data_IF_862018723749
#
_entry.id   IF_862018723749
#
_cell.length_a   1.000
_cell.length_b   1.000
_cell.length_c   1.000
_cell.angle_alpha   90.00
_cell.angle_beta   90.00
_cell.angle_gamma   90.00
#
_symmetry.space_group_name_H-M   'P 1'
#
loop_
_entity.id
_entity.type
_entity.pdbx_description
1 polymer ?
#
# COMPACT_ATOMS: atom_id res chain seq x y z
N UNK A 1 24.34 -7.98 -32.14
CA UNK A 1 23.30 -7.51 -31.01
C UNK A 1 23.30 -8.01 -29.58
N UNK A 2 24.08 -7.47 -28.74
CA UNK A 2 23.77 -7.68 -27.70
C UNK A 2 22.93 -7.91 -27.02
N UNK A 3 22.17 -8.76 -26.34
CA UNK A 3 21.00 -8.86 -25.78
C UNK A 3 21.21 -8.31 -23.89
N UNK A 4 21.00 -7.29 -23.17
CA UNK A 4 21.54 -7.31 -21.58
C UNK A 4 21.39 -8.12 -20.49
N UNK A 5 21.82 -8.83 -20.09
CA UNK A 5 21.37 -9.78 -18.75
C UNK A 5 20.31 -8.72 -17.73
N UNK A 6 19.86 -9.71 -17.77
CA UNK A 6 19.01 -9.40 -16.38
C UNK A 6 20.05 -9.78 -14.63
N UNK A 7 20.11 -9.50 -13.92
CA UNK A 7 20.94 -9.62 -12.79
C UNK A 7 19.54 -9.69 -12.05
N UNK A 8 20.07 -10.67 -11.54
CA UNK A 8 19.49 -11.42 -10.69
C UNK A 8 19.84 -10.83 -9.32
N UNK A 9 19.10 -10.15 -8.39
CA UNK A 9 19.34 -9.90 -7.18
C UNK A 9 18.47 -10.18 -6.44
N UNK A 10 19.12 -11.21 -5.16
CA UNK A 10 18.09 -12.14 -4.46
C UNK A 10 18.89 -11.27 -2.77
N UNK A 11 18.32 -10.33 -2.08
CA UNK A 11 18.38 -9.50 -0.96
C UNK A 11 17.89 -10.68 0.45
N UNK A 12 18.63 -10.72 1.10
CA UNK A 12 17.88 -11.56 2.44
C UNK A 12 17.46 -10.55 3.60
N UNK A 13 16.75 -11.53 4.58
CA UNK A 13 15.29 -10.91 5.18
C UNK A 13 15.45 -9.83 6.15
N UNK A 14 16.89 -9.01 6.19
CA UNK A 14 17.02 -8.64 7.58
C UNK A 14 17.12 -7.09 7.88
N UNK A 15 16.62 -5.95 7.27
CA UNK A 15 16.58 -4.42 7.47
C UNK A 15 15.60 -3.74 6.52
N UNK A 16 14.77 -4.36 6.94
CA UNK A 16 13.44 -3.03 7.29
C UNK A 16 12.44 -2.70 8.93
N UNK A 17 13.57 -2.54 9.82
CA UNK A 17 12.77 -2.21 10.86
C UNK A 17 13.71 -1.17 11.77
N UNK A 18 13.86 -0.09 11.20
CA UNK A 18 14.29 0.99 12.05
C UNK A 18 13.84 2.17 11.42
N UNK A 19 12.96 3.26 12.28
CA UNK A 19 12.59 4.52 12.54
C UNK A 19 11.85 5.36 11.78
N UNK A 20 10.77 5.62 11.46
CA UNK A 20 10.01 7.26 11.45
C UNK A 20 10.94 8.32 11.75
N UNK A 21 10.28 9.49 11.28
CA UNK A 21 10.27 10.99 12.04
C UNK A 21 12.23 11.64 11.24
N UNK A 22 11.40 12.65 10.56
CA UNK A 22 12.32 14.19 10.50
C UNK A 22 11.01 14.62 10.65
N UNK A 23 10.67 15.47 11.28
CA UNK A 23 9.90 17.04 11.23
C UNK A 23 10.40 17.77 10.93
N UNK A 24 9.95 19.22 10.12
CA UNK A 24 10.60 20.47 9.70
C UNK A 24 11.35 21.37 10.93
N UNK A 25 12.38 22.26 10.68
CA UNK A 25 12.40 23.29 10.92
C UNK A 25 13.42 23.76 10.30
N UNK A 26 13.19 24.40 9.30
CA UNK A 26 13.32 25.91 9.43
C UNK A 26 14.15 26.80 9.72
N UNK A 27 15.05 27.57 8.84
CA UNK A 27 15.82 29.03 9.26
C UNK A 27 16.70 29.14 10.97
N UNK A 28 17.51 29.68 10.79
CA UNK A 28 18.29 30.81 11.33
C UNK A 28 19.35 30.82 10.90
N UNK A 29 19.73 32.05 10.79
CA UNK A 29 20.69 33.02 10.32
C UNK A 29 22.01 33.14 11.16
N UNK A 30 23.19 32.32 10.92
CA UNK A 30 24.58 32.32 11.99
C UNK A 30 24.71 33.79 12.16
N UNK A 31 25.23 33.96 13.57
CA UNK A 31 25.93 35.13 14.19
C UNK A 31 27.36 34.55 14.25
N UNK A 32 28.15 35.10 13.91
CA UNK A 32 30.07 35.56 13.96
C UNK A 32 30.64 34.90 15.30
N UNK A 33 31.40 34.21 15.20
CA UNK A 33 31.80 33.95 16.55
C UNK A 33 32.67 35.38 17.68
N UNK A 34 32.00 35.01 18.85
CA UNK A 34 33.29 35.83 19.72
C UNK A 34 33.90 35.36 20.37
N UNK A 35 34.91 35.74 21.02
CA UNK A 35 36.05 34.98 21.64
C UNK A 35 35.98 34.35 23.44
N UNK A 36 36.74 33.22 23.89
CA UNK A 36 36.94 32.23 24.92
C UNK A 36 36.93 33.21 26.14
N UNK A 37 36.55 33.31 27.28
CA UNK A 37 37.51 33.25 29.01
C UNK A 37 37.67 32.02 29.14
N UNK A 38 39.07 32.29 30.13
CA UNK A 38 39.88 31.38 30.50
C UNK A 38 39.29 30.50 31.55
N UNK A 39 39.50 29.54 31.48
CA UNK A 39 40.13 28.85 33.05
C UNK A 39 39.00 28.92 34.28
N UNK A 40 37.97 27.92 34.87
CA UNK A 40 38.03 27.96 36.09
C UNK A 40 37.91 26.55 36.23
N UNK A 41 38.32 26.18 37.36
CA UNK A 41 39.07 24.10 37.92
C UNK A 41 37.89 23.34 37.40
N UNK A 42 38.22 22.20 37.55
CA UNK A 42 37.36 21.23 37.51
C UNK A 42 36.79 20.31 38.93
N UNK A 43 35.51 20.21 39.08
CA UNK A 43 34.73 19.78 40.05
C UNK A 43 35.64 18.65 40.86
N UNK A 44 35.44 18.92 42.00
CA UNK A 44 36.08 17.88 43.05
C UNK A 44 35.21 16.17 43.08
N UNK A 45 36.15 15.05 43.29
CA UNK A 45 35.27 13.94 43.32
C UNK A 45 34.24 13.43 43.89
N UNK A 46 33.32 12.58 43.83
CA UNK A 46 32.30 11.97 44.07
C UNK A 46 32.92 11.38 45.33
N UNK A 47 32.36 11.34 46.62
CA UNK A 47 32.43 10.87 48.27
C UNK A 47 31.89 9.22 47.89
N UNK A 48 33.00 8.20 48.43
CA UNK A 48 32.83 6.46 47.99
C UNK A 48 30.81 5.93 48.29
N UNK A 49 30.96 5.49 47.57
CA UNK A 49 29.53 4.93 47.37
C UNK A 49 29.54 3.56 48.82
N UNK A 50 28.86 3.45 49.95
CA UNK A 50 28.56 2.25 50.55
C UNK A 50 28.06 1.67 50.10
N UNK A 51 28.76 0.19 49.96
CA UNK A 51 28.14 -0.64 49.48
C UNK A 51 27.22 -1.88 50.55
N UNK A 52 26.67 -1.56 51.43
CA UNK A 52 25.76 -2.55 51.89
C UNK A 52 24.45 -3.28 51.78
N UNK A 53 24.68 -4.66 51.28
CA UNK A 53 23.65 -5.63 51.68
C UNK A 53 22.76 -5.37 50.78
N UNK A 54 22.20 -5.91 49.61
CA UNK A 54 20.86 -6.26 49.02
C UNK A 54 20.35 -7.10 49.21
N UNK A 55 19.17 -7.19 49.95
CA UNK A 55 18.44 -8.48 50.28
C UNK A 55 17.87 -9.15 49.03
N UNK A 56 17.77 -10.47 48.72
CA UNK A 56 16.96 -10.47 47.42
C UNK A 56 15.73 -10.79 47.79
N UNK A 57 14.73 -10.39 47.00
CA UNK A 57 13.55 -10.22 46.94
C UNK A 57 13.16 -11.97 46.85
N UNK A 58 11.83 -12.31 47.71
CA UNK A 58 11.35 -13.30 48.17
C UNK A 58 10.45 -14.05 46.71
N UNK A 59 10.57 -15.23 46.72
CA UNK A 59 10.45 -16.06 45.34
C UNK A 59 8.88 -15.83 44.63
N UNK A 60 8.73 -15.37 43.41
CA UNK A 60 7.26 -15.22 43.48
C UNK A 60 6.83 -16.72 43.11
N UNK A 61 5.21 -16.56 44.02
CA UNK A 61 4.58 -17.97 43.93
C UNK A 61 4.14 -18.08 42.58
N UNK A 62 4.37 -19.40 42.30
CA UNK A 62 3.77 -19.83 40.76
C UNK A 62 2.02 -18.61 41.19
N UNK A 63 1.41 -19.03 39.18
CA UNK A 63 0.49 -18.65 39.02
C UNK A 63 -0.82 -19.43 39.52
N UNK A 64 -2.01 -19.07 40.07
CA UNK A 64 -3.12 -20.16 39.92
C UNK A 64 -3.40 -21.01 38.34
N UNK A 65 -4.32 -22.15 38.40
CA UNK A 65 -4.20 -22.94 37.35
C UNK A 65 -4.95 -22.06 36.41
N UNK A 66 -5.57 -22.25 35.26
CA UNK A 66 -6.25 -21.44 34.20
C UNK A 66 -8.04 -22.07 34.58
N UNK A 67 -8.78 -21.42 34.66
CA UNK A 67 -10.52 -22.35 34.33
C UNK A 67 -10.34 -22.96 33.35
N UNK A 68 -11.30 -24.03 33.41
CA UNK A 68 -11.73 -24.98 32.64
C UNK A 68 -12.63 -24.12 31.44
N UNK A 69 -12.48 -24.59 29.87
CA UNK A 69 -13.27 -23.76 29.19
C UNK A 69 -14.78 -23.82 29.45
N UNK A 70 -15.89 -22.58 29.32
CA UNK A 70 -17.06 -22.82 29.23
C UNK A 70 -17.80 -23.70 28.06
N UNK A 71 -18.39 -24.71 29.03
CA UNK A 71 -19.43 -25.72 27.98
C UNK A 71 -19.77 -24.90 26.85
N UNK A 72 -19.87 -25.66 25.65
CA UNK A 72 -20.11 -25.07 24.44
C UNK A 72 -22.57 -25.20 24.21
N UNK A 73 -22.17 -23.19 24.20
CA UNK A 73 -24.14 -23.39 24.00
C UNK A 73 -24.63 -24.23 22.93
N UNK A 74 -25.63 -24.62 22.84
CA UNK A 74 -26.56 -25.38 22.62
C UNK A 74 -27.18 -23.88 21.00
N UNK A 75 -26.48 -24.88 20.03
CA UNK A 75 -26.94 -23.84 18.51
C UNK A 75 -28.27 -23.01 18.46
N UNK A 76 -28.74 -21.68 18.03
CA UNK A 76 -30.20 -21.34 18.16
C UNK A 76 -30.57 -22.15 17.24
N UNK A 77 -32.04 -21.54 17.44
CA UNK A 77 -33.41 -22.71 17.44
C UNK A 77 -33.35 -21.89 15.49
N UNK A 78 -33.70 -22.32 14.49
CA UNK A 78 -33.94 -21.88 13.02
C UNK A 78 -35.48 -20.95 12.83
N UNK A 79 -35.15 -19.68 12.24
CA UNK A 79 -35.56 -18.66 11.78
C UNK A 79 -37.19 -19.21 11.49
N UNK A 80 -38.17 -18.37 11.64
CA UNK A 80 -39.35 -19.06 11.22
C UNK A 80 -39.68 -18.75 9.79
N UNK A 81 -40.65 -19.54 8.74
CA UNK A 81 -40.96 -18.90 7.55
C UNK A 81 -41.82 -18.25 7.25
N UNK A 82 -41.36 -17.01 6.08
CA UNK A 82 -42.21 -15.81 5.93
C UNK A 82 -43.38 -15.81 5.33
N UNK A 83 -43.89 -14.86 5.48
CA UNK A 83 -46.01 -15.10 5.24
C UNK A 83 -45.77 -15.20 3.90
N UNK A 84 -47.21 -15.88 3.09
CA UNK A 84 -47.73 -15.78 2.09
C UNK A 84 -47.71 -14.33 1.34
N UNK A 85 -47.51 -14.20 0.53
CA UNK A 85 -47.34 -12.73 -0.31
C UNK A 85 -48.60 -12.60 -0.72
N UNK A 86 -49.21 -11.31 -0.60
CA UNK A 86 -50.70 -11.22 -0.89
C UNK A 86 -50.64 -11.26 -2.85
N UNK A 87 -51.40 -11.94 -3.19
CA UNK A 87 -51.16 -11.23 -4.97
C UNK A 87 -51.33 -9.91 -5.31
N UNK A 88 -50.74 -9.48 -6.67
CA UNK A 88 -51.60 -8.26 -6.94
C UNK A 88 -52.44 -7.91 -7.89
N UNK A 89 -52.90 -6.94 -7.23
CA UNK A 89 -54.33 -6.61 -8.41
C UNK A 89 -54.25 -6.44 -10.07
N UNK A 90 -55.29 -6.77 -10.90
CA UNK A 90 -55.12 -7.05 -12.30
C UNK A 90 -54.59 -5.43 -12.60
N UNK A 91 -54.03 -5.29 -13.30
CA UNK A 91 -53.27 -3.76 -14.13
C UNK A 91 -54.54 -2.87 -14.82
N UNK A 92 -55.29 -1.69 -14.97
CA UNK A 92 -56.07 -1.12 -15.79
C UNK A 92 -55.75 -1.06 -16.98
N UNK A 93 -57.17 -0.92 -17.53
CA UNK A 93 -56.89 -0.53 -19.54
C UNK A 93 -56.50 0.97 -19.84
N UNK A 94 -55.21 0.73 -20.81
CA UNK A 94 -54.85 1.91 -21.32
C UNK A 94 -55.89 3.17 -21.96
N UNK A 95 -55.25 4.65 -21.84
CA UNK A 95 -56.26 5.29 -22.56
C UNK A 95 -56.67 5.52 -24.00
N UNK A 96 -57.08 6.12 -24.62
CA UNK A 96 -57.06 5.88 -26.02
C UNK A 96 -55.66 6.71 -26.76
N UNK A 97 -55.81 6.44 -27.91
CA UNK A 97 -54.24 7.16 -28.05
C UNK A 97 -54.38 8.45 -28.78
N UNK A 98 -53.66 9.70 -28.44
CA UNK A 98 -53.69 11.01 -29.23
C UNK A 98 -52.78 10.98 -30.58
N UNK A 99 -53.18 11.09 -31.54
CA UNK A 99 -52.37 10.66 -32.94
C UNK A 99 -50.46 11.46 -32.64
N UNK A 100 -49.98 10.43 -33.36
CA UNK A 100 -48.63 11.12 -32.97
C UNK A 100 -48.25 12.04 -33.92
N UNK A 101 -47.36 13.04 -33.68
CA UNK A 101 -46.46 14.24 -34.24
C UNK A 101 -45.88 13.36 -35.64
N UNK A 102 -45.42 14.01 -36.16
CA UNK A 102 -44.67 13.60 -37.52
C UNK A 102 -43.22 13.36 -36.68
N UNK A 103 -42.11 12.08 -37.36
CA UNK A 103 -41.12 11.67 -37.03
C UNK A 103 -40.29 13.10 -37.24
N UNK A 104 -39.63 13.22 -36.30
CA UNK A 104 -38.29 13.91 -36.32
C UNK A 104 -37.26 13.20 -37.16
N UNK A 105 -36.64 13.54 -37.69
CA UNK A 105 -34.98 12.98 -38.09
C UNK A 105 -34.00 12.28 -37.23
N UNK A 106 -33.74 10.99 -37.72
CA UNK A 106 -33.25 10.21 -36.60
C UNK A 106 -31.56 10.98 -36.20
N UNK A 107 -30.77 10.65 -35.24
CA UNK A 107 -29.51 11.14 -34.86
C UNK A 107 -29.00 10.02 -35.68
N UNK A 108 -28.07 10.69 -36.28
CA UNK A 108 -26.36 9.78 -36.68
C UNK A 108 -26.41 8.78 -36.01
N UNK A 109 -26.75 7.85 -36.41
CA UNK A 109 -26.02 5.94 -35.62
C UNK A 109 -25.01 6.44 -34.74
N UNK A 110 -25.47 6.23 -33.11
CA UNK A 110 -24.59 6.39 -32.23
C UNK A 110 -23.68 5.13 -32.53
N UNK A 111 -22.40 5.28 -32.97
CA UNK A 111 -21.61 3.36 -33.43
C UNK A 111 -21.39 2.59 -31.85
N UNK A 112 -21.49 1.23 -32.26
CA UNK A 112 -21.55 0.45 -31.19
C UNK A 112 -20.38 0.62 -30.48
N UNK A 113 -20.59 0.63 -29.01
CA UNK A 113 -19.24 0.36 -28.34
C UNK A 113 -17.87 -0.62 -29.04
N UNK A 114 -17.14 -0.14 -29.31
CA UNK A 114 -16.24 -0.75 -29.81
C UNK A 114 -15.79 -2.58 -28.95
N UNK A 115 -15.71 -3.47 -29.66
CA UNK A 115 -16.11 -4.38 -28.96
C UNK A 115 -14.50 -4.52 -28.09
N UNK A 116 -15.05 -5.53 -26.81
CA UNK A 116 -13.93 -5.36 -25.61
C UNK A 116 -12.79 -6.38 -26.41
N UNK A 117 -11.66 -5.49 -26.37
CA UNK A 117 -10.17 -6.30 -26.29
C UNK A 117 -10.35 -7.73 -26.04
N UNK A 118 -9.53 -8.41 -27.49
CA UNK A 118 -9.84 -9.66 -26.88
C UNK A 118 -8.72 -9.64 -25.45
N UNK A 119 -9.45 -10.91 -24.86
CA UNK A 119 -9.18 -11.50 -23.03
C UNK A 119 -7.30 -11.27 -22.85
N UNK A 120 -6.75 -10.19 -22.80
CA UNK A 120 -5.33 -9.80 -22.54
C UNK A 120 -5.70 -10.18 -21.06
N UNK A 121 -4.35 -11.15 -20.44
CA UNK A 121 -4.84 -11.60 -18.81
C UNK A 121 -4.50 -10.41 -17.96
N UNK A 122 -4.54 -9.30 -18.55
CA UNK A 122 -3.88 -8.12 -17.94
C UNK A 122 -5.31 -7.11 -17.62
N UNK A 123 -5.77 -6.78 -16.38
CA UNK A 123 -6.88 -6.15 -15.90
C UNK A 123 -6.46 -4.83 -15.85
N UNK A 124 -7.02 -3.59 -16.28
CA UNK A 124 -6.25 -2.00 -15.94
C UNK A 124 -6.51 -2.40 -14.70
N UNK A 125 -6.05 -1.37 -14.14
CA UNK A 125 -6.19 -1.02 -12.36
C UNK A 125 -7.37 0.20 -12.61
N UNK A 126 -8.34 -0.36 -11.67
CA UNK A 126 -9.53 0.83 -11.46
C UNK A 126 -9.36 1.96 -10.53
N UNK A 127 -8.86 1.87 -9.33
CA UNK A 127 -8.15 2.61 -8.91
C UNK A 127 -6.78 2.68 -8.40
N UNK A 128 -5.79 4.02 -8.84
CA UNK A 128 -4.65 3.82 -8.71
C UNK A 128 -4.25 4.15 -7.23
N UNK A 129 -4.96 4.90 -6.56
CA UNK A 129 -4.95 5.07 -5.18
C UNK A 129 -5.46 4.45 -4.64
N UNK A 130 -5.73 3.20 -4.47
CA UNK A 130 -5.78 1.67 -3.94
C UNK A 130 -4.45 1.23 -3.17
N UNK A 131 -4.34 1.45 -1.67
CA UNK A 131 -3.39 1.30 -0.84
C UNK A 131 -2.26 0.18 -1.20
N UNK A 132 -3.30 -0.66 -2.14
CA UNK A 132 -2.48 -1.95 -2.28
C UNK A 132 -1.59 -1.49 -3.37
N UNK A 133 -2.32 -0.58 -4.56
CA UNK A 133 -1.68 -0.05 -6.07
C UNK A 133 -0.45 0.62 -4.89
N UNK A 134 -0.64 1.70 -4.13
CA UNK A 134 0.57 2.25 -3.54
C UNK A 134 1.61 2.10 -3.14
N UNK A 135 1.71 0.45 -2.21
CA UNK A 135 2.45 -0.26 -2.05
C UNK A 135 3.06 -1.02 -2.90
N UNK A 136 2.55 -1.17 -3.76
CA UNK A 136 3.13 -2.06 -5.32
C UNK A 136 4.63 -0.93 -5.58
N UNK A 137 3.78 0.32 -5.96
CA UNK A 137 4.65 1.08 -6.45
C UNK A 137 5.59 1.57 -5.64
N UNK A 138 5.65 1.74 -4.14
CA UNK A 138 6.29 2.05 -2.68
C UNK A 138 7.60 1.41 -2.91
N UNK A 139 7.54 -0.35 -3.44
CA UNK A 139 8.03 -1.25 -2.84
C UNK A 139 9.31 -1.47 -4.20
N UNK A 140 8.52 -0.82 -5.93
CA UNK A 140 9.50 -0.83 -6.74
C UNK A 140 10.13 0.20 -6.94
N UNK A 141 9.46 1.67 -6.25
CA UNK A 141 10.97 2.49 -5.95
C UNK A 141 11.58 2.39 -5.38
N UNK A 142 11.72 1.79 -3.95
CA UNK A 142 12.50 1.40 -3.18
C UNK A 142 13.42 0.44 -3.32
N UNK A 143 13.30 -0.97 -4.21
CA UNK A 143 13.82 -1.63 -4.30
C UNK A 143 15.11 -0.96 -5.70
N UNK A 144 14.23 -0.24 -6.63
CA UNK A 144 15.50 0.31 -7.55
C UNK A 144 15.98 1.56 -7.34
N UNK A 145 15.32 2.45 -6.15
CA UNK A 145 16.71 3.13 -5.61
C UNK A 145 17.65 2.53 -4.86
N UNK A 146 17.37 1.57 -3.62
CA UNK A 146 18.37 0.67 -3.47
C UNK A 146 19.52 0.22 -4.23
N UNK A 147 18.70 -0.54 -5.44
CA UNK A 147 19.89 -1.51 -6.14
C UNK A 147 20.66 -0.14 -6.95
N UNK A 148 20.53 1.16 -7.64
CA UNK A 148 21.05 2.01 -8.02
C UNK A 148 21.42 2.94 -7.41
N UNK A 149 21.24 3.07 -6.00
CA UNK A 149 22.01 4.01 -4.87
C UNK A 149 21.46 5.59 -4.91
N UNK A 150 20.41 5.36 -5.71
CA UNK A 150 19.90 6.41 -6.01
C UNK A 150 18.76 6.95 -4.55
N UNK A 151 19.21 6.91 -3.91
CA UNK A 151 18.29 7.09 -2.48
C UNK A 151 17.54 8.09 -2.20
N UNK A 152 17.82 9.47 -2.92
CA UNK A 152 17.06 10.15 -3.06
C UNK A 152 15.68 10.16 -3.79
N UNK A 153 15.46 8.93 -4.74
CA UNK A 153 14.35 8.42 -5.00
C UNK A 153 13.05 8.20 -4.47
N UNK A 154 11.86 9.06 -4.85
CA UNK A 154 10.62 8.99 -4.16
C UNK A 154 9.63 9.09 -4.91
N UNK A 155 8.62 7.88 -4.21
CA UNK A 155 7.14 7.69 -5.16
C UNK A 155 6.31 8.81 -5.11
N UNK A 156 6.17 9.81 -6.29
CA UNK A 156 4.98 10.74 -6.27
C UNK A 156 3.91 10.47 -6.22
N UNK A 157 3.85 9.83 -7.14
CA UNK A 157 2.36 9.25 -7.98
C UNK A 157 2.46 7.89 -8.68
N UNK A 158 1.31 7.10 -8.58
CA UNK A 158 0.58 6.02 -9.95
C UNK A 158 -0.14 6.66 -10.97
N UNK A 159 0.19 7.05 -12.00
CA UNK A 159 -0.44 7.69 -13.35
C UNK A 159 -1.59 6.34 -13.57
N UNK A 160 -1.00 5.06 -13.86
CA UNK A 160 -2.03 3.90 -14.46
C UNK A 160 -1.08 2.62 -14.01
N UNK A 161 -2.02 1.32 -14.38
CA UNK A 161 -1.49 0.63 -14.03
C UNK A 161 -2.32 -0.86 -14.48
N UNK A 162 -1.97 -1.81 -14.41
CA UNK A 162 -2.55 -3.36 -14.75
C UNK A 162 -2.03 -3.98 -14.10
N UNK A 163 -3.00 -5.39 -13.81
CA UNK A 163 -2.40 -6.63 -12.68
C UNK A 163 -3.11 -7.82 -13.68
N UNK A 164 -2.24 -8.98 -13.36
CA UNK A 164 -2.50 -10.01 -14.34
C UNK A 164 -2.13 -11.09 -12.78
N UNK A 165 -3.08 -12.24 -12.70
CA UNK A 165 -2.75 -13.36 -12.26
C UNK A 165 -1.50 -14.30 -12.20
N UNK A 166 -0.63 -14.26 -11.63
CA UNK A 166 0.11 -15.39 -12.00
C UNK A 166 1.32 -15.97 -10.65
N UNK A 167 1.24 -17.36 -10.87
CA UNK A 167 1.51 -18.48 -10.02
C UNK A 167 1.27 -17.62 -8.10
N UNK A 168 -0.08 -17.78 -8.39
CA UNK A 168 -0.81 -17.66 -6.70
C UNK A 168 -0.34 -16.34 -6.51
N UNK A 169 0.33 -15.30 -6.79
CA UNK A 169 -0.05 -13.76 -6.61
C UNK A 169 -0.73 -12.81 -7.83
N UNK A 170 -0.26 -11.91 -8.25
CA UNK A 170 -0.34 -10.69 -9.51
C UNK A 170 1.32 -10.42 -9.64
N UNK A 171 1.04 -10.38 -11.28
CA UNK A 171 1.76 -9.15 -12.09
C UNK A 171 1.85 -7.89 -12.27
N UNK A 172 2.28 -6.42 -11.90
CA UNK A 172 1.77 -5.64 -11.81
C UNK A 172 2.44 -4.37 -12.81
N UNK A 173 1.81 -4.17 -13.98
CA UNK A 173 2.51 -3.06 -14.58
C UNK A 173 2.17 -1.65 -14.28
N UNK A 174 3.36 -0.80 -14.00
CA UNK A 174 2.59 0.31 -13.86
C UNK A 174 3.18 1.42 -14.22
N UNK A 175 2.69 2.91 -14.69
CA UNK A 175 3.37 4.00 -14.60
C UNK A 175 3.47 4.93 -13.41
N UNK A 176 4.69 5.17 -13.35
CA UNK A 176 4.32 5.99 -12.22
C UNK A 176 5.56 7.20 -12.03
N UNK A 177 5.44 8.35 -11.26
CA UNK A 177 5.86 9.59 -11.30
C UNK A 177 7.00 9.53 -9.97
N UNK A 178 8.28 9.93 -10.31
CA UNK A 178 8.95 9.85 -9.30
C UNK A 178 9.92 11.57 -8.85
N UNK A 179 10.20 11.54 -7.78
CA UNK A 179 11.23 12.63 -7.62
C UNK A 179 12.34 12.88 -7.28
N UNK A 180 13.51 13.11 -7.49
CA UNK A 180 14.61 12.66 -7.41
C UNK A 180 15.92 11.69 -8.17
N UNK A 181 14.60 11.54 -8.98
CA UNK A 181 15.17 10.40 -9.87
C UNK A 181 15.92 11.05 -11.74
N UNK A 182 16.39 10.42 -12.16
CA UNK A 182 17.11 10.96 -13.66
C UNK A 182 16.17 11.33 -14.47
N UNK A 183 14.86 10.62 -14.51
CA UNK A 183 13.49 10.96 -15.35
C UNK A 183 12.42 11.08 -14.20
N UNK A 184 11.60 11.92 -14.65
CA UNK A 184 9.87 12.10 -13.97
C UNK A 184 9.18 10.79 -13.92
N UNK A 185 9.09 9.97 -14.78
CA UNK A 185 7.89 8.83 -15.05
C UNK A 185 8.88 7.48 -15.44
N UNK A 186 8.28 6.44 -15.32
CA UNK A 186 9.05 5.20 -15.25
C UNK A 186 7.69 4.26 -15.22
N UNK A 187 8.37 3.08 -16.75
CA UNK A 187 7.01 1.83 -16.26
C UNK A 187 8.24 0.67 -15.23
N UNK A 188 7.29 0.50 -14.14
CA UNK A 188 7.48 -0.45 -13.57
C UNK A 188 6.66 -1.73 -13.15
N UNK A 189 7.49 -2.88 -13.53
CA UNK A 189 6.91 -4.07 -13.43
C UNK A 189 7.51 -4.92 -12.25
N UNK A 190 6.28 -5.45 -11.68
CA UNK A 190 6.87 -6.26 -10.35
C UNK A 190 6.11 -7.56 -10.40
N UNK A 191 5.63 -8.22 -9.56
CA UNK A 191 5.51 -9.19 -9.21
C UNK A 191 4.87 -9.62 -7.33
N UNK A 192 4.06 -9.75 -6.83
CA UNK A 192 3.88 -10.23 -5.47
C UNK A 192 2.40 -10.72 -5.20
N UNK A 193 2.53 -11.38 -4.04
CA UNK A 193 1.32 -11.89 -3.07
C UNK A 193 1.01 -10.75 -1.88
N UNK A 194 -0.37 -10.53 -1.81
CA UNK A 194 -0.95 -8.76 -1.35
C UNK A 194 -1.00 -10.06 0.39
N UNK A 195 -0.35 -9.11 0.91
CA UNK A 195 -0.41 -9.38 2.28
C UNK A 195 0.85 -10.21 3.00
N UNK A 196 1.71 -10.47 2.10
CA UNK A 196 3.20 -11.08 2.40
C UNK A 196 3.96 -10.23 2.24
N UNK A 197 5.41 -10.83 2.56
CA UNK A 197 6.94 -10.21 1.90
C UNK A 197 7.08 -10.85 0.59
N UNK A 198 6.58 -11.51 0.13
CA UNK A 198 6.99 -12.24 -1.24
C UNK A 198 6.63 -11.18 -2.51
N UNK A 199 7.83 -10.27 -2.46
CA UNK A 199 7.44 -9.73 -3.93
C UNK A 199 9.14 -9.72 -4.83
N UNK A 200 8.53 -8.99 -5.98
CA UNK A 200 10.34 -8.77 -6.96
C UNK A 200 9.90 -7.78 -7.82
N UNK A 201 10.26 -7.37 -7.88
CA UNK A 201 10.55 -6.20 -8.95
C UNK A 201 11.32 -6.75 -9.96
N UNK A 202 10.66 -6.81 -11.34
CA UNK A 202 11.39 -7.42 -12.91
C UNK A 202 11.86 -6.05 -13.64
N UNK A 203 11.30 -5.13 -13.41
CA UNK A 203 12.19 -4.52 -14.22
C UNK A 203 11.46 -2.74 -13.55
N UNK A 204 12.48 -2.09 -14.11
CA UNK A 204 12.09 -0.46 -13.94
C UNK A 204 12.53 0.30 -14.87
N UNK A 205 12.28 1.07 -15.95
CA UNK A 205 12.78 1.78 -16.85
C UNK A 205 11.95 2.86 -17.53
N UNK A 206 12.53 3.69 -17.79
CA UNK A 206 12.31 5.02 -18.08
C UNK A 206 11.29 5.20 -19.28
N UNK A 207 10.03 5.93 -18.79
CA UNK A 207 8.93 5.48 -19.54
C UNK A 207 8.71 6.42 -20.49
N UNK A 208 9.06 5.38 -21.96
CA UNK A 208 8.96 6.74 -23.20
C UNK A 208 7.20 6.85 -23.77
N UNK A 209 7.23 8.57 -23.53
CA UNK A 209 6.25 8.66 -24.65
C UNK A 209 6.62 8.85 -26.10
#
# INVERSE_FOLDING_TARGET
MARPSVVLVVLPLAVLATLLATANAQDYTAPVPSPLPDTLSPPPPPPPQDYSTTTPPPASSPPPPSPPPPASSPPPPPPSPPPPMSSPPPPSPPPPASSPPPPSSPPPASSPPPPPPPASNWTPVANVNDPTIQQVAQFAVRIYALSTKELRMQLLSVISGETQPCDGGYNYRLVITVTGGKKTQYDAFVWGILGTMSWKLWSFTPHVV
#
